data_IF_369839639953
#
_entry.id   IF_369839639953
#
_cell.length_a   1.000
_cell.length_b   1.000
_cell.length_c   1.000
_cell.angle_alpha   90.00
_cell.angle_beta   90.00
_cell.angle_gamma   90.00
#
_symmetry.space_group_name_H-M   'P 1'
#
loop_
_entity.id
_entity.type
_entity.pdbx_description
1 polymer ?
#
# COMPACT_ATOMS: atom_id res chain seq x y z
N UNK A 1 37.16 1.84 -23.98
CA UNK A 1 35.85 1.53 -24.53
C UNK A 1 34.85 2.06 -23.58
N UNK A 2 34.67 3.56 -23.34
CA UNK A 2 33.71 4.31 -22.55
C UNK A 2 31.96 4.06 -22.63
N UNK A 3 31.09 3.26 -22.50
CA UNK A 3 29.86 3.39 -22.68
C UNK A 3 28.98 3.45 -20.97
N UNK A 4 29.44 4.37 -21.15
CA UNK A 4 28.98 5.12 -19.50
C UNK A 4 27.29 5.91 -20.50
N UNK A 5 26.22 4.92 -20.40
CA UNK A 5 24.86 5.54 -20.53
C UNK A 5 24.44 6.80 -20.44
N UNK A 6 24.24 7.57 -21.26
CA UNK A 6 23.21 8.97 -20.44
C UNK A 6 21.96 8.71 -20.20
N UNK A 7 21.72 8.10 -18.96
CA UNK A 7 20.61 8.46 -18.27
C UNK A 7 20.86 10.05 -17.28
N UNK A 8 19.37 10.83 -18.26
CA UNK A 8 19.88 12.54 -17.72
C UNK A 8 19.16 11.95 -16.73
N UNK A 9 20.10 12.52 -15.38
CA UNK A 9 19.90 12.96 -13.71
C UNK A 9 18.94 13.20 -13.29
N UNK A 10 17.68 12.52 -13.19
CA UNK A 10 16.84 12.79 -12.59
C UNK A 10 16.51 13.80 -10.98
N UNK A 11 15.57 14.76 -11.25
CA UNK A 11 15.77 15.84 -9.99
C UNK A 11 15.42 15.17 -8.98
N UNK A 12 15.48 15.46 -7.62
CA UNK A 12 14.67 14.51 -6.35
C UNK A 12 13.52 14.82 -6.20
N UNK A 13 12.83 15.93 -7.28
CA UNK A 13 11.21 15.99 -7.04
C UNK A 13 11.12 14.98 -8.14
N UNK A 14 11.32 15.19 -9.57
CA UNK A 14 11.20 13.89 -10.54
C UNK A 14 10.68 12.28 -9.89
N UNK A 15 12.03 12.07 -9.22
CA UNK A 15 11.85 10.70 -8.51
C UNK A 15 11.20 10.57 -7.64
N UNK A 16 10.61 11.51 -6.51
CA UNK A 16 9.54 11.75 -5.51
C UNK A 16 8.33 11.69 -6.24
N UNK A 17 7.84 11.99 -7.32
CA UNK A 17 6.89 11.93 -8.23
C UNK A 17 6.45 10.44 -9.22
N UNK A 18 8.25 9.80 -9.55
CA UNK A 18 7.77 8.76 -9.79
C UNK A 18 8.22 7.61 -8.68
N UNK A 19 8.49 7.59 -7.94
CA UNK A 19 7.78 6.89 -6.74
C UNK A 19 6.38 6.56 -6.27
N UNK A 20 5.85 8.06 -6.05
CA UNK A 20 4.35 8.12 -5.74
C UNK A 20 3.67 7.37 -6.76
N UNK A 21 4.14 7.94 -8.12
CA UNK A 21 2.91 6.99 -9.29
C UNK A 21 2.96 5.32 -8.87
N UNK A 22 4.77 4.96 -9.06
CA UNK A 22 4.85 3.50 -8.93
C UNK A 22 4.44 2.36 -7.94
N UNK A 23 4.58 3.17 -6.64
CA UNK A 23 3.43 3.21 -5.25
C UNK A 23 1.87 3.05 -5.66
N UNK A 24 1.32 3.87 -6.19
CA UNK A 24 -0.09 3.82 -6.51
C UNK A 24 -0.24 3.17 -7.26
N UNK A 25 0.29 2.97 -8.24
CA UNK A 25 0.30 1.54 -9.62
C UNK A 25 0.40 -0.06 -8.91
N UNK A 26 1.53 -0.26 -8.26
CA UNK A 26 1.28 -1.19 -7.10
C UNK A 26 0.45 -1.33 -5.88
N UNK A 27 -0.39 -0.29 -5.35
CA UNK A 27 -1.47 0.08 -4.93
C UNK A 27 -3.00 -0.34 -5.31
N UNK A 28 -3.05 -0.44 -6.56
CA UNK A 28 -4.47 -0.88 -7.30
C UNK A 28 -3.71 -2.49 -7.85
N UNK A 29 -2.74 -2.53 -8.16
CA UNK A 29 -2.55 -4.10 -8.89
C UNK A 29 -2.31 -4.72 -7.40
N UNK A 30 -2.37 -4.39 -6.45
CA UNK A 30 -2.37 -5.00 -4.66
C UNK A 30 -3.97 -5.23 -4.60
N UNK A 31 -4.76 -4.21 -4.73
CA UNK A 31 -6.41 -4.00 -4.65
C UNK A 31 -6.88 -4.98 -5.57
N UNK A 32 -6.57 -5.04 -6.72
CA UNK A 32 -7.12 -5.55 -7.89
C UNK A 32 -6.89 -7.58 -7.49
N UNK A 33 -5.73 -7.29 -7.57
CA UNK A 33 -5.65 -9.13 -7.05
C UNK A 33 -5.65 -9.53 -5.86
N UNK A 34 -5.92 -8.61 -4.81
CA UNK A 34 -6.83 -9.16 -3.77
C UNK A 34 -8.18 -8.36 -3.37
N UNK A 35 -8.98 -8.30 -4.36
CA UNK A 35 -10.14 -7.37 -4.45
C UNK A 35 -11.21 -7.89 -3.50
N UNK A 36 -11.28 -9.32 -3.17
CA UNK A 36 -11.96 -10.04 -2.30
C UNK A 36 -11.93 -9.19 -1.15
N UNK A 37 -10.55 -9.04 -0.63
CA UNK A 37 -10.99 -7.96 0.97
C UNK A 37 -11.06 -6.84 0.73
N UNK A 38 -10.87 -6.24 0.15
CA UNK A 38 -11.55 -4.89 0.05
C UNK A 38 -12.85 -4.78 0.00
N UNK A 39 -13.21 -5.46 -1.03
CA UNK A 39 -15.15 -5.32 -1.28
C UNK A 39 -15.90 -6.36 -0.39
N UNK A 40 -15.46 -7.44 -0.06
CA UNK A 40 -16.29 -8.81 0.86
C UNK A 40 -15.45 -8.71 2.29
N UNK A 41 -15.21 -8.03 2.84
CA UNK A 41 -14.83 -8.40 4.41
C UNK A 41 -15.54 -9.04 5.28
N UNK A 42 -16.89 -9.44 5.01
CA UNK A 42 -17.40 -10.90 5.52
C UNK A 42 -17.09 -12.16 5.60
N UNK A 43 -16.26 -11.76 4.05
CA UNK A 43 -15.56 -13.79 3.88
C UNK A 43 -14.76 -13.98 4.77
N UNK A 44 -14.31 -12.66 5.65
CA UNK A 44 -12.99 -13.25 5.87
C UNK A 44 -12.93 -12.80 7.62
N UNK A 45 -11.95 -13.57 8.45
CA UNK A 45 -12.05 -13.80 10.09
C UNK A 45 -11.91 -12.00 10.34
N UNK A 46 -12.74 -11.52 11.06
CA UNK A 46 -12.14 -10.09 11.60
C UNK A 46 -11.17 -10.54 12.23
N UNK A 47 -9.51 -10.08 12.32
CA UNK A 47 -8.75 -9.85 13.29
C UNK A 47 -8.28 -8.12 13.49
N UNK A 48 -8.97 -7.75 14.62
CA UNK A 48 -8.87 -5.98 14.75
C UNK A 48 -7.25 -6.19 15.47
N UNK A 49 -6.68 -4.71 14.55
CA UNK A 49 -5.60 -4.36 15.93
C UNK A 49 -5.56 -3.66 16.62
N UNK A 50 -6.59 -3.06 16.85
CA UNK A 50 -6.61 -2.44 17.80
C UNK A 50 -8.47 -2.74 18.57
N UNK A 51 -8.97 -2.95 19.67
CA UNK A 51 -10.10 -2.79 19.55
C UNK A 51 -11.20 -1.75 19.42
N UNK A 52 -11.15 -0.75 18.34
CA UNK A 52 -11.91 -0.58 17.61
C UNK A 52 -12.75 -1.17 17.08
N UNK A 53 -14.34 -0.57 16.86
CA UNK A 53 -15.55 -1.36 16.34
C UNK A 53 -15.79 -0.58 15.53
N UNK A 54 -14.92 -0.87 14.31
CA UNK A 54 -15.36 -0.38 12.79
C UNK A 54 -16.29 -1.01 12.16
N UNK A 55 -17.66 -0.56 11.61
CA UNK A 55 -18.54 -1.10 11.12
C UNK A 55 -17.83 -1.72 9.81
N UNK A 56 -18.04 -3.06 9.39
CA UNK A 56 -17.49 -3.82 8.42
C UNK A 56 -17.87 -2.80 7.40
N UNK A 57 -18.94 -2.10 6.79
CA UNK A 57 -18.94 -1.50 5.49
C UNK A 57 -17.95 -0.69 5.25
N UNK A 58 -17.70 0.03 6.83
CA UNK A 58 -16.07 1.18 6.48
C UNK A 58 -15.11 0.76 5.58
N UNK A 59 -14.99 -0.32 5.54
CA UNK A 59 -13.69 -1.25 4.71
C UNK A 59 -13.87 -0.60 3.09
N UNK A 60 -15.01 -1.31 2.65
CA UNK A 60 -15.32 -1.11 0.96
C UNK A 60 -15.92 0.40 1.03
N UNK A 61 -16.40 1.21 2.14
CA UNK A 61 -16.13 2.83 1.80
C UNK A 61 -14.66 3.37 1.56
N UNK A 62 -14.15 3.20 2.39
CA UNK A 62 -12.44 3.44 2.10
C UNK A 62 -11.80 3.20 0.86
N UNK A 63 -12.12 1.81 0.32
CA UNK A 63 -11.21 1.14 -0.59
C UNK A 63 -11.56 2.27 -1.89
N UNK A 64 -12.77 2.87 -1.94
CA UNK A 64 -13.35 3.34 -3.27
C UNK A 64 -12.67 4.96 -3.69
N UNK A 65 -12.14 5.77 -2.48
CA UNK A 65 -11.72 6.89 -2.54
C UNK A 65 -10.28 6.48 -2.39
N UNK A 66 -9.60 5.42 -2.08
CA UNK A 66 -7.94 5.21 -2.16
C UNK A 66 -7.93 4.43 -3.85
N UNK A 67 -8.56 4.04 -3.94
CA UNK A 67 -8.49 3.67 -5.75
C UNK A 67 -9.01 4.61 -6.66
N UNK A 68 -9.63 5.96 -6.64
CA UNK A 68 -9.90 7.10 -6.41
C UNK A 68 -8.49 8.13 -6.40
N UNK A 69 -7.90 8.31 -5.40
CA UNK A 69 -6.81 8.72 -5.44
C UNK A 69 -5.61 8.14 -5.68
N UNK A 70 -5.12 6.92 -6.08
CA UNK A 70 -4.21 6.51 -7.04
C UNK A 70 -3.99 6.34 -8.21
N UNK A 71 -5.30 6.40 -8.77
CA UNK A 71 -5.74 6.93 -10.27
C UNK A 71 -5.28 8.84 -10.24
N UNK A 72 -5.85 9.61 -9.35
CA UNK A 72 -5.14 10.93 -9.16
C UNK A 72 -3.72 11.02 -9.47
N UNK A 73 -3.46 10.34 -8.29
CA UNK A 73 -1.59 10.18 -8.03
C UNK A 73 -0.92 9.86 -9.97
N UNK A 74 -1.72 8.63 -10.06
CA UNK A 74 -0.70 8.13 -11.51
C UNK A 74 -0.89 9.15 -12.88
N UNK A 75 -2.34 9.68 -13.03
CA UNK A 75 -2.41 10.60 -14.30
C UNK A 75 -1.82 12.03 -13.88
N UNK A 76 -1.69 12.17 -12.52
CA UNK A 76 -0.97 13.06 -12.26
C UNK A 76 -1.68 14.47 -12.82
N UNK A 77 -2.98 14.37 -12.68
CA UNK A 77 -3.96 15.16 -13.08
C UNK A 77 -3.80 16.95 -12.57
N UNK A 78 -3.39 16.65 -11.34
CA UNK A 78 -3.14 18.33 -10.47
C UNK A 78 -1.64 18.81 -10.63
N UNK A 79 -1.92 20.06 -11.59
CA UNK A 79 -0.64 20.60 -11.99
C UNK A 79 0.08 21.32 -10.76
N UNK A 80 -1.00 21.80 -9.69
CA UNK A 80 -0.63 22.86 -8.58
C UNK A 80 0.16 21.76 -7.29
N UNK A 81 1.66 22.15 -6.96
CA UNK A 81 1.58 21.42 -5.62
C UNK A 81 0.97 21.09 -4.54
N UNK A 82 -0.03 22.45 -3.87
CA UNK A 82 -0.65 22.78 -2.71
C UNK A 82 -1.48 21.28 -3.03
N UNK A 83 -2.56 20.93 -4.34
CA UNK A 83 -3.44 20.01 -4.71
C UNK A 83 -3.14 18.74 -4.38
N UNK A 84 -1.77 18.69 -5.04
CA UNK A 84 -1.19 17.13 -4.70
C UNK A 84 -1.06 16.71 -3.62
N UNK A 85 -0.29 17.75 -2.65
CA UNK A 85 -0.52 17.51 -1.19
C UNK A 85 -1.81 16.86 -0.08
N UNK A 86 -2.99 17.84 -1.12
CA UNK A 86 -3.92 17.18 -0.15
C UNK A 86 -4.30 16.21 -0.67
N UNK A 87 -4.79 15.59 -1.93
CA UNK A 87 -4.96 14.47 -2.65
C UNK A 87 -3.75 13.42 -2.18
N UNK A 88 -2.45 13.59 -2.19
CA UNK A 88 -1.88 12.33 -0.91
C UNK A 88 -2.22 12.43 0.48
N UNK A 89 -2.44 13.20 1.09
CA UNK A 89 -3.50 13.79 2.49
C UNK A 89 -4.94 12.74 2.23
N UNK A 90 -5.31 13.34 1.66
CA UNK A 90 -6.39 12.50 1.49
C UNK A 90 -6.49 11.00 1.29
N UNK A 91 -5.39 10.32 0.53
CA UNK A 91 -4.99 8.94 0.27
C UNK A 91 -4.76 8.17 0.92
N UNK A 92 -3.77 9.28 2.06
CA UNK A 92 -3.09 8.67 3.63
C UNK A 92 -4.65 8.16 4.38
N UNK A 93 -5.26 9.30 4.44
CA UNK A 93 -6.81 9.20 5.31
C UNK A 93 -7.26 7.60 5.08
N UNK A 94 -7.69 7.76 3.22
CA UNK A 94 -8.59 6.29 3.21
C UNK A 94 -7.39 5.24 3.37
N UNK A 95 -6.51 5.26 2.96
CA UNK A 95 -5.68 4.25 3.07
C UNK A 95 -5.53 3.61 5.00
N UNK A 96 -5.39 5.03 5.75
CA UNK A 96 -5.64 4.20 7.27
C UNK A 96 -6.94 3.21 7.34
N UNK A 97 -7.74 3.39 7.34
CA UNK A 97 -9.00 3.21 7.12
C UNK A 97 -9.02 1.44 6.97
N UNK A 98 -8.64 1.21 6.25
CA UNK A 98 -8.47 -0.55 6.20
C UNK A 98 -7.70 -1.36 7.17
N UNK A 99 -6.24 -0.47 7.47
CA UNK A 99 -6.03 -1.29 8.50
C UNK A 99 -5.98 -1.36 9.71
N UNK A 100 -6.72 -0.50 10.15
CA UNK A 100 -7.80 -0.03 11.45
C UNK A 100 -8.74 -0.99 11.42
N UNK A 101 -9.44 -1.53 10.21
CA UNK A 101 -10.78 -2.16 10.37
C UNK A 101 -10.32 -4.06 10.14
N UNK A 102 -9.42 -4.33 9.50
CA UNK A 102 -8.76 -5.54 9.41
C UNK A 102 -7.77 -5.75 9.23
N UNK A 103 -6.76 -6.51 10.48
CA UNK A 103 -5.50 -7.37 10.03
C UNK A 103 -4.78 -7.99 8.56
N UNK A 104 -6.09 -8.25 7.95
CA UNK A 104 -5.86 -9.00 6.33
C UNK A 104 -5.29 -7.86 5.65
N UNK A 105 -5.59 -6.63 6.00
CA UNK A 105 -5.02 -5.46 4.68
C UNK A 105 -3.52 -4.91 5.27
N UNK A 106 -2.86 -5.71 6.26
CA UNK A 106 -1.61 -5.42 6.73
C UNK A 106 -0.56 -5.83 5.86
N UNK A 107 -1.34 -6.01 4.30
CA UNK A 107 -0.20 -6.47 3.33
C UNK A 107 1.25 -5.50 3.67
N UNK A 108 2.35 -6.42 3.30
CA UNK A 108 2.93 -4.89 3.46
C UNK A 108 3.73 -4.24 2.58
N UNK A 109 2.99 -4.62 1.30
CA UNK A 109 2.87 -3.93 0.46
C UNK A 109 2.15 -2.49 0.28
N UNK A 110 1.00 -2.44 1.10
CA UNK A 110 0.27 -1.00 1.81
C UNK A 110 0.84 -0.80 2.38
N UNK A 111 1.55 -1.33 3.59
CA UNK A 111 2.62 -0.53 4.59
C UNK A 111 3.74 0.57 3.73
N UNK A 112 3.95 -0.20 2.90
CA UNK A 112 4.79 0.17 2.25
C UNK A 112 4.70 1.60 1.34
N UNK A 113 3.30 1.70 1.06
CA UNK A 113 2.80 2.90 0.10
C UNK A 113 2.30 3.96 1.64
N UNK A 114 1.64 3.71 2.28
CA UNK A 114 1.42 4.57 3.33
C UNK A 114 2.28 5.32 4.05
N UNK A 115 3.83 4.73 3.93
CA UNK A 115 4.81 5.14 4.61
C UNK A 115 5.53 6.32 3.02
N UNK A 116 5.49 5.67 2.22
CA UNK A 116 5.62 6.84 0.97
C UNK A 116 4.41 7.80 0.48
N UNK A 117 3.48 7.65 0.74
CA UNK A 117 2.54 9.03 1.04
C UNK A 117 3.06 10.30 2.01
N UNK A 118 3.04 9.15 3.67
CA UNK A 118 3.72 10.25 4.59
C UNK A 118 5.00 10.94 4.39
N UNK A 119 6.20 10.17 3.87
CA UNK A 119 7.29 10.27 3.25
C UNK A 119 7.31 11.89 2.36
N UNK A 120 5.95 12.06 1.26
CA UNK A 120 6.04 12.84 0.23
C UNK A 120 4.82 14.03 1.19
N UNK A 121 4.45 13.95 2.33
CA UNK A 121 4.05 15.35 3.26
C UNK A 121 5.03 15.61 3.83
N UNK A 122 6.46 15.09 4.75
CA UNK A 122 6.91 15.49 5.73
C UNK A 122 8.12 15.73 4.61
N UNK A 123 8.90 16.76 5.43
CA UNK A 123 10.05 17.38 4.58
C UNK A 123 11.31 16.15 5.26
N UNK A 124 11.39 15.00 5.74
CA UNK A 124 12.41 14.53 5.23
C UNK A 124 13.14 13.83 4.58
N UNK A 125 14.84 13.78 4.91
CA UNK A 125 15.47 13.11 4.02
C UNK A 125 15.37 11.49 3.58
N UNK A 126 15.86 11.64 1.98
CA UNK A 126 15.50 10.04 1.46
C UNK A 126 16.14 9.07 2.04
N UNK A 127 17.10 9.18 2.58
CA UNK A 127 17.53 8.14 4.10
C UNK A 127 17.10 7.23 4.23
N UNK A 128 15.88 7.96 5.00
CA UNK A 128 14.82 7.16 5.91
C UNK A 128 14.32 6.16 4.80
N UNK A 129 13.92 6.01 3.67
CA UNK A 129 13.08 5.60 3.04
C UNK A 129 13.62 4.18 2.79
N UNK A 130 14.80 4.22 2.43
CA UNK A 130 15.65 3.06 2.21
C UNK A 130 15.75 2.27 3.58
N UNK A 131 15.98 2.67 5.01
CA UNK A 131 15.76 1.66 5.85
C UNK A 131 14.80 0.99 6.44
N UNK A 132 12.98 1.79 5.94
CA UNK A 132 11.66 1.16 6.26
C UNK A 132 11.50 0.52 5.36
N UNK A 133 12.20 0.69 3.71
CA UNK A 133 11.57 -0.23 2.82
C UNK A 133 12.54 -1.67 3.14
N UNK A 134 13.64 -1.65 3.60
CA UNK A 134 14.52 -2.96 4.21
C UNK A 134 13.82 -3.33 5.38
N UNK A 135 13.45 -2.84 6.25
CA UNK A 135 12.83 -3.11 7.54
C UNK A 135 11.31 -3.96 6.86
N UNK A 136 10.31 -3.29 6.11
CA UNK A 136 9.53 -3.79 5.57
C UNK A 136 9.39 -5.16 4.63
N UNK A 137 10.60 -5.44 3.82
CA UNK A 137 10.67 -6.46 3.23
C UNK A 137 11.48 -7.74 4.44
N UNK A 138 12.38 -6.96 5.19
CA UNK A 138 12.75 -8.14 6.24
C UNK A 138 11.88 -8.81 6.80
N UNK A 139 10.58 -8.24 7.49
CA UNK A 139 9.52 -8.44 8.35
C UNK A 139 8.23 -9.10 7.60
N UNK A 140 8.16 -8.37 6.10
CA UNK A 140 7.41 -9.64 4.87
C UNK A 140 7.93 -10.89 4.72
N UNK A 141 9.41 -10.96 4.96
CA UNK A 141 10.01 -12.38 4.44
C UNK A 141 10.21 -13.06 5.77
N UNK A 142 10.28 -12.54 7.22
CA UNK A 142 10.29 -13.62 8.15
C UNK A 142 9.06 -13.64 8.68
N UNK A 143 7.66 -12.86 8.39
CA UNK A 143 6.28 -13.06 8.33
C UNK A 143 5.85 -14.73 7.90
N UNK A 144 6.74 -14.97 6.80
CA UNK A 144 6.54 -16.45 5.69
C UNK A 144 7.55 -17.54 6.19
N UNK A 145 7.86 -17.19 7.49
CA UNK A 145 8.68 -18.15 7.79
C UNK A 145 8.08 -19.14 9.09
N UNK A 146 7.45 -19.92 8.77
CA UNK A 146 6.53 -20.72 9.93
C UNK A 146 6.66 -21.93 9.45
N UNK A 147 7.12 -23.20 10.86
CA UNK A 147 7.49 -24.20 10.65
C UNK A 147 6.40 -25.10 10.03
N UNK A 148 5.05 -24.69 9.71
CA UNK A 148 4.13 -25.02 9.47
C UNK A 148 3.25 -24.43 8.28
N UNK A 149 3.45 -24.59 7.39
CA UNK A 149 2.59 -23.27 6.09
C UNK A 149 1.42 -23.07 5.99
N UNK A 150 0.87 -24.55 5.61
CA UNK A 150 -0.21 -25.20 5.77
C UNK A 150 -1.55 -24.39 6.58
N UNK A 151 -0.94 -24.27 8.20
CA UNK A 151 -1.52 -23.55 8.98
C UNK A 151 -1.62 -22.27 9.63
N UNK A 152 -1.05 -21.62 8.58
CA UNK A 152 -0.12 -20.04 9.11
C UNK A 152 -1.44 -19.03 8.23
N UNK A 153 -1.69 -18.45 8.74
CA UNK A 153 -2.17 -17.10 7.87
C UNK A 153 -2.36 -17.11 6.37
N UNK A 154 -0.95 -17.34 5.86
CA UNK A 154 -0.95 -17.56 4.59
C UNK A 154 -1.22 -18.89 4.32
N UNK A 155 -1.03 -19.75 4.50
CA UNK A 155 -1.40 -21.28 4.21
C UNK A 155 -3.19 -21.00 4.09
N UNK A 156 -4.33 -20.18 5.03
CA UNK A 156 -5.77 -19.75 4.98
C UNK A 156 -6.20 -19.03 3.72
N UNK A 157 -5.45 -18.05 3.45
CA UNK A 157 -5.20 -16.98 2.65
C UNK A 157 -4.97 -18.04 1.15
N UNK A 158 -4.38 -18.76 1.05
CA UNK A 158 -3.80 -19.65 -0.28
C UNK A 158 -4.68 -20.79 -0.20
N UNK A 159 -5.35 -21.23 0.61
CA UNK A 159 -6.35 -22.14 0.36
C UNK A 159 -7.92 -21.58 0.08
N UNK A 160 -8.05 -20.58 0.28
CA UNK A 160 -9.23 -19.37 0.07
C UNK A 160 -9.12 -18.84 -1.43
N UNK A 161 -7.99 -18.89 -1.73
CA UNK A 161 -7.91 -18.36 -3.26
C UNK A 161 -7.28 -19.18 -4.31
N UNK A 162 -7.44 -20.52 -4.14
CA UNK A 162 -7.13 -21.76 -4.86
C UNK A 162 -7.76 -22.81 -5.15
N UNK A 163 -8.57 -22.87 -3.93
CA UNK A 163 -9.79 -24.17 -3.45
C UNK A 163 -11.43 -23.58 -3.96
N UNK A 164 -11.26 -22.32 -4.74
CA UNK A 164 -12.18 -21.67 -5.29
C UNK A 164 -12.09 -21.62 -6.87
N UNK A 165 -11.92 -23.13 -7.61
CA UNK A 165 -12.25 -23.21 -8.99
C UNK A 165 -13.49 -24.16 -9.49
#
# INVERSE_FOLDING_TARGET
>A
MTTRRWLPSLTQSQVALLTLRLAAGFQLLLMSATWKLWLNPGSFPLVPLLPLHLRPQLIPAASIPLAAGCLLLIFNVLPQPRLQKRVVLLTLVAAAVPVLGSLQCLQAWHWLFMITLLLNLLPLPASNLRAVIAALYVCSGLSRFSQFPEQGPVGLIVRQLLLFA
#
